data_IF_871338028273
#
_entry.id   IF_871338028273
#
_cell.length_a   1.000
_cell.length_b   1.000
_cell.length_c   1.000
_cell.angle_alpha   90.00
_cell.angle_beta   90.00
_cell.angle_gamma   90.00
#
_symmetry.space_group_name_H-M   'P 1'
#
loop_
_entity.id
_entity.type
_entity.pdbx_description
1 polymer ?
#
# COMPACT_ATOMS: atom_id res chain seq x y z
N UNK A 1 -3.80 17.72 4.13
CA UNK A 1 -3.63 17.23 2.47
C UNK A 1 -4.60 17.17 1.91
N UNK A 2 -5.30 17.59 1.09
CA UNK A 2 -6.89 17.45 0.05
C UNK A 2 -6.92 15.47 -0.51
N UNK A 3 -7.74 15.07 -0.36
CA UNK A 3 -8.12 14.14 -1.01
C UNK A 3 -7.42 13.57 -2.06
N UNK A 4 -7.77 14.72 -3.41
CA UNK A 4 -6.85 15.05 -4.76
C UNK A 4 -5.47 14.84 -4.59
N UNK A 5 -4.98 14.96 -3.81
CA UNK A 5 -3.61 15.01 -3.39
C UNK A 5 -3.52 13.65 -3.54
N UNK A 6 -3.93 12.97 -1.86
CA UNK A 6 -3.88 11.89 -1.85
C UNK A 6 -4.24 10.53 -3.00
N UNK A 7 -5.29 10.83 -3.91
CA UNK A 7 -5.64 10.15 -4.78
C UNK A 7 -4.17 10.28 -5.87
N UNK A 8 -3.68 11.34 -5.95
CA UNK A 8 -2.18 11.53 -6.97
C UNK A 8 -1.05 10.73 -6.09
N UNK A 9 -1.50 10.41 -4.65
CA UNK A 9 -0.10 9.84 -4.25
C UNK A 9 -0.14 8.03 -4.54
N UNK A 10 -1.12 7.94 -5.47
CA UNK A 10 -1.67 6.07 -5.68
C UNK A 10 -0.16 6.36 -7.37
N UNK A 11 -0.22 7.35 -8.03
CA UNK A 11 1.01 7.40 -8.67
C UNK A 11 2.77 7.28 -8.20
N UNK A 12 2.67 7.91 -6.88
CA UNK A 12 3.65 8.25 -6.31
C UNK A 12 3.97 7.02 -5.11
N UNK A 13 4.45 5.66 -5.79
CA UNK A 13 4.84 4.08 -5.38
C UNK A 13 6.12 4.53 -3.93
N UNK A 14 6.93 5.97 -4.37
CA UNK A 14 8.17 5.62 -3.83
C UNK A 14 8.35 7.05 -2.70
N UNK A 15 8.89 6.38 -1.23
CA UNK A 15 9.22 7.82 -0.17
C UNK A 15 10.79 7.40 -0.05
N UNK A 16 11.35 8.57 0.31
CA UNK A 16 12.66 8.33 0.58
C UNK A 16 12.11 8.60 2.37
N UNK A 17 13.23 8.03 3.35
CA UNK A 17 13.38 7.81 4.29
C UNK A 17 14.60 7.73 5.11
N UNK A 18 14.79 7.82 6.49
CA UNK A 18 16.27 7.93 7.28
C UNK A 18 16.52 6.59 7.28
N UNK A 19 17.13 5.58 7.47
CA UNK A 19 17.68 3.91 7.71
C UNK A 19 17.49 4.11 9.35
N UNK A 20 16.79 3.63 9.71
CA UNK A 20 16.82 3.91 11.53
C UNK A 20 17.94 3.68 12.12
N UNK A 21 18.91 3.79 12.82
CA UNK A 21 20.00 3.99 13.58
C UNK A 21 21.18 5.01 12.96
N UNK A 22 20.92 5.37 11.85
CA UNK A 22 21.96 6.24 10.94
C UNK A 22 21.71 7.67 10.37
N UNK A 23 22.11 8.16 9.93
CA UNK A 23 21.76 9.53 8.90
C UNK A 23 21.31 9.63 7.60
N UNK A 24 21.92 7.74 6.85
CA UNK A 24 21.69 7.86 5.63
C UNK A 24 20.03 7.41 5.32
N UNK A 25 19.87 7.47 4.03
CA UNK A 25 18.29 7.85 3.08
C UNK A 25 18.54 6.22 2.93
N UNK A 26 17.24 6.04 2.49
CA UNK A 26 16.48 4.87 2.07
C UNK A 26 15.27 5.23 1.35
N UNK A 27 14.93 4.32 0.47
CA UNK A 27 14.39 4.74 -0.66
C UNK A 27 13.02 3.18 -0.55
N UNK A 28 12.03 3.56 0.32
CA UNK A 28 10.68 3.08 0.34
C UNK A 28 9.78 2.88 -0.79
N UNK A 29 9.44 1.82 -1.62
CA UNK A 29 8.75 1.44 -2.51
C UNK A 29 7.45 0.33 -1.81
N UNK A 30 6.11 1.16 -2.73
CA UNK A 30 4.94 0.78 -2.28
C UNK A 30 4.89 -0.97 -4.06
N UNK A 31 5.14 -2.03 -3.16
CA UNK A 31 5.19 -3.41 -3.79
C UNK A 31 4.34 -3.65 -4.45
N UNK A 32 4.01 -3.99 -5.50
CA UNK A 32 3.27 -4.44 -6.68
C UNK A 32 2.33 -5.54 -6.50
N UNK A 33 0.96 -6.26 -5.88
CA UNK A 33 0.47 -7.69 -5.73
C UNK A 33 1.12 -8.95 -6.13
N UNK A 34 2.13 -8.65 -7.38
CA UNK A 34 3.21 -9.74 -7.62
C UNK A 34 4.05 -9.69 -7.42
N UNK A 35 4.83 -8.47 -6.59
CA UNK A 35 6.24 -8.37 -5.88
C UNK A 35 5.73 -9.02 -4.28
N UNK A 36 4.70 -8.33 -3.92
CA UNK A 36 3.71 -9.17 -2.56
C UNK A 36 3.89 -11.08 -2.52
N UNK A 37 3.45 -11.29 -3.34
CA UNK A 37 3.14 -13.00 -3.68
C UNK A 37 4.57 -13.37 -3.84
N UNK A 38 5.22 -12.73 -5.06
CA UNK A 38 6.76 -13.30 -4.47
C UNK A 38 7.45 -13.65 -3.57
N UNK A 39 7.06 -12.29 -2.09
CA UNK A 39 7.37 -12.17 -0.89
C UNK A 39 7.07 -13.56 -0.37
N UNK A 40 5.66 -14.20 -0.24
CA UNK A 40 5.18 -14.96 0.28
C UNK A 40 5.76 -16.19 -0.28
N UNK A 41 6.37 -16.51 -1.56
CA UNK A 41 7.02 -17.85 -2.21
C UNK A 41 7.86 -17.86 -1.85
N UNK A 42 8.80 -16.84 -1.53
CA UNK A 42 10.55 -16.83 -0.87
C UNK A 42 10.27 -17.27 0.39
N UNK A 43 9.56 -16.70 1.27
CA UNK A 43 9.72 -17.23 2.67
C UNK A 43 8.96 -18.00 2.98
N UNK A 44 8.00 -18.85 2.10
CA UNK A 44 8.14 -20.53 2.18
C UNK A 44 9.42 -21.27 1.82
N UNK A 45 9.34 -20.80 0.34
CA UNK A 45 10.98 -21.21 -0.02
C UNK A 45 12.53 -21.45 0.83
N UNK A 46 12.07 -20.43 1.79
CA UNK A 46 13.07 -20.46 3.19
C UNK A 46 12.46 -21.37 3.90
N UNK A 47 11.80 -21.58 4.46
CA UNK A 47 11.25 -22.39 5.58
C UNK A 47 11.60 -23.84 4.59
N UNK A 48 10.66 -24.37 3.59
CA UNK A 48 11.17 -25.72 3.46
C UNK A 48 12.69 -25.79 2.29
N UNK A 49 13.39 -24.69 2.89
CA UNK A 49 15.31 -25.39 2.50
C UNK A 49 16.15 -25.35 3.66
N UNK A 50 15.21 -25.53 5.01
CA UNK A 50 15.53 -25.41 6.24
C UNK A 50 14.65 -26.49 6.71
N UNK A 51 13.99 -27.53 6.04
CA UNK A 51 12.88 -28.52 6.57
C UNK A 51 12.08 -28.18 7.69
N UNK A 52 11.97 -26.69 7.53
CA UNK A 52 11.17 -26.38 8.73
C UNK A 52 9.56 -26.20 8.18
N UNK A 53 8.49 -26.80 9.06
CA UNK A 53 7.17 -27.25 8.55
C UNK A 53 6.31 -25.92 9.55
N UNK A 54 5.48 -25.31 8.71
CA UNK A 54 4.79 -24.05 9.18
C UNK A 54 3.86 -24.30 10.18
N UNK A 55 4.19 -24.21 11.61
CA UNK A 55 2.95 -25.27 12.54
C UNK A 55 2.69 -23.83 13.79
N UNK A 56 1.66 -23.90 14.54
CA UNK A 56 1.63 -23.16 15.51
C UNK A 56 3.00 -22.42 16.40
N UNK A 57 3.97 -23.08 16.33
CA UNK A 57 5.42 -22.96 16.85
C UNK A 57 6.22 -22.06 16.13
N UNK A 58 6.22 -22.10 15.46
CA UNK A 58 6.85 -21.87 13.99
C UNK A 58 6.60 -19.86 12.95
N UNK A 59 4.79 -20.39 12.97
CA UNK A 59 3.96 -19.32 12.85
C UNK A 59 4.97 -17.99 12.73
N UNK A 60 5.05 -17.72 14.06
CA UNK A 60 5.41 -16.20 14.21
C UNK A 60 7.00 -15.81 13.68
N UNK A 61 7.67 -17.09 13.22
CA UNK A 61 9.20 -16.64 12.61
C UNK A 61 8.79 -16.85 10.87
N UNK A 62 7.67 -17.75 10.10
CA UNK A 62 7.47 -17.48 9.32
C UNK A 62 6.73 -15.86 9.23
N UNK A 63 6.06 -15.36 9.84
CA UNK A 63 5.47 -14.21 9.28
C UNK A 63 6.58 -12.62 9.46
N UNK A 64 7.74 -13.38 10.43
CA UNK A 64 8.91 -12.58 10.40
C UNK A 64 9.83 -12.56 9.08
N UNK A 65 9.78 -13.85 8.70
CA UNK A 65 10.53 -13.90 7.36
C UNK A 65 9.83 -13.28 6.01
N UNK A 66 8.31 -13.78 6.30
CA UNK A 66 7.71 -12.82 5.52
C UNK A 66 8.28 -11.31 5.42
N UNK A 67 7.82 -11.11 6.24
CA UNK A 67 8.21 -9.60 6.94
C UNK A 67 9.41 -9.02 6.14
N UNK A 68 10.31 -9.95 6.18
CA UNK A 68 11.48 -9.48 5.72
C UNK A 68 11.74 -9.62 4.41
N UNK A 69 11.29 -10.62 3.62
CA UNK A 69 11.00 -10.53 2.20
C UNK A 69 10.49 -9.44 1.50
N UNK A 70 9.07 -8.53 2.34
CA UNK A 70 8.76 -7.72 2.01
C UNK A 70 9.57 -6.43 2.12
N UNK A 71 10.49 -6.60 3.07
CA UNK A 71 11.05 -5.39 3.46
C UNK A 71 12.19 -5.55 2.53
N UNK A 72 12.54 -6.19 2.05
CA UNK A 72 14.32 -6.45 1.05
C UNK A 72 13.83 -6.21 -0.30
N UNK A 73 12.64 -6.29 -0.83
CA UNK A 73 11.71 -5.91 -2.15
C UNK A 73 10.97 -4.32 -1.67
N UNK A 74 10.77 -4.07 -0.57
CA UNK A 74 9.93 -2.41 -0.35
C UNK A 74 11.61 -1.05 -0.91
N UNK A 75 12.76 -2.22 0.40
CA UNK A 75 13.91 -0.82 0.51
C UNK A 75 14.87 -1.12 -1.05
N UNK A 76 15.09 0.56 -1.71
CA UNK A 76 15.70 0.47 -2.77
C UNK A 76 17.00 1.48 -2.08
N UNK A 77 17.68 1.68 -2.98
CA UNK A 77 19.01 2.71 -3.15
C UNK A 77 17.92 4.25 -3.22
N UNK A 78 18.46 4.80 -2.73
CA UNK A 78 18.14 6.57 -2.64
C UNK A 78 18.01 6.92 -3.77
N UNK A 79 19.20 6.68 -4.97
CA UNK A 79 19.57 7.29 -6.04
C UNK A 79 19.67 6.73 -6.98
N UNK A 80 18.96 5.45 -6.87
CA UNK A 80 18.56 4.90 -8.23
C UNK A 80 17.51 3.55 -7.51
N UNK A 81 15.77 4.05 -7.95
CA UNK A 81 14.84 3.27 -7.23
C UNK A 81 15.24 1.74 -7.67
N UNK A 82 15.70 1.21 -8.81
CA UNK A 82 15.79 0.26 -9.50
C UNK A 82 16.63 -0.65 -8.66
N UNK A 83 17.76 0.14 -8.06
CA UNK A 83 18.79 -0.99 -7.19
C UNK A 83 18.20 -1.31 -5.55
N UNK A 84 18.23 -2.58 -5.53
CA UNK A 84 17.82 -3.11 -4.21
C UNK A 84 18.96 -2.83 -3.24
N UNK A 85 18.08 -1.99 -1.81
CA UNK A 85 19.33 -1.70 -0.96
C UNK A 85 20.00 -2.38 -0.69
N UNK A 86 19.95 -3.78 0.04
CA UNK A 86 21.11 -4.91 -0.09
C UNK A 86 21.01 -5.66 -1.19
N UNK A 87 22.09 -6.41 -1.59
CA UNK A 87 22.06 -7.33 -2.43
C UNK A 87 21.49 -8.24 -2.77
N UNK A 88 21.37 -9.29 -1.40
CA UNK A 88 20.76 -10.20 -1.45
C UNK A 88 19.57 -10.23 0.27
N UNK A 89 18.72 -11.45 0.33
CA UNK A 89 17.50 -10.99 1.49
C UNK A 89 18.35 -12.00 3.07
N UNK A 90 19.52 -12.40 2.43
CA UNK A 90 20.66 -12.83 3.94
C UNK A 90 21.41 -11.98 3.97
N UNK A 91 21.55 -10.56 3.60
CA UNK A 91 22.71 -9.48 3.67
C UNK A 91 21.77 -8.78 4.50
N UNK A 92 20.43 -8.47 4.07
CA UNK A 92 19.57 -7.28 4.84
C UNK A 92 19.22 -8.10 6.55
N UNK A 93 19.21 -9.53 6.85
CA UNK A 93 18.74 -10.42 7.37
C UNK A 93 19.89 -9.95 8.29
N UNK A 94 20.95 -9.93 8.36
CA UNK A 94 22.66 -9.78 8.63
C UNK A 94 22.71 -8.64 9.16
N UNK A 95 22.17 -7.52 8.71
CA UNK A 95 22.81 -6.00 8.87
C UNK A 95 21.46 -5.03 9.23
N UNK A 96 20.37 -5.53 9.58
CA UNK A 96 19.39 -4.98 10.04
C UNK A 96 18.71 -5.51 11.50
N UNK A 97 19.10 -5.17 12.63
CA UNK A 97 18.68 -5.66 13.95
C UNK A 97 17.13 -5.82 14.25
N UNK A 98 16.34 -6.02 15.00
CA UNK A 98 15.06 -6.57 14.99
C UNK A 98 14.42 -4.86 15.26
N UNK A 99 14.57 -4.01 16.04
CA UNK A 99 14.44 -2.48 16.40
C UNK A 99 14.47 -2.10 15.04
N UNK A 100 15.83 -2.10 14.38
CA UNK A 100 15.48 -1.05 12.90
C UNK A 100 14.33 -1.99 11.91
N UNK A 101 14.26 -3.25 11.85
CA UNK A 101 13.36 -3.60 10.74
C UNK A 101 12.06 -2.86 11.56
N UNK A 102 11.37 -3.45 12.78
CA UNK A 102 10.04 -2.96 13.20
C UNK A 102 9.83 -1.44 12.71
N UNK A 103 11.00 -0.40 13.05
CA UNK A 103 10.39 1.14 12.74
C UNK A 103 10.79 1.16 11.16
N UNK A 104 11.44 0.15 10.39
CA UNK A 104 11.35 0.41 8.56
C UNK A 104 9.88 0.05 8.33
N UNK A 105 9.33 -1.43 9.07
CA UNK A 105 8.20 -1.90 8.83
C UNK A 105 6.88 -0.96 9.42
N UNK A 106 7.01 0.32 10.43
CA UNK A 106 6.07 1.38 10.55
C UNK A 106 6.20 2.19 9.64
N UNK A 107 6.75 2.34 9.08
CA UNK A 107 7.18 3.77 8.12
C UNK A 107 6.93 2.90 6.57
N UNK A 108 7.09 1.78 6.34
CA UNK A 108 6.31 0.80 4.96
C UNK A 108 5.02 1.13 5.40
N UNK A 109 4.23 0.79 6.20
CA UNK A 109 2.70 0.50 6.54
C UNK A 109 2.27 2.25 6.58
N UNK A 110 2.60 2.97 7.27
CA UNK A 110 2.51 4.13 7.24
C UNK A 110 2.28 4.99 5.76
N UNK A 111 3.51 4.86 4.63
CA UNK A 111 3.33 5.12 3.47
C UNK A 111 2.48 4.57 2.92
N UNK A 112 2.27 2.90 2.90
CA UNK A 112 1.19 1.83 2.31
C UNK A 112 -0.25 3.04 2.97
N UNK A 113 -0.48 3.37 3.76
CA UNK A 113 -1.21 3.94 4.10
C UNK A 113 -1.73 5.24 3.43
N UNK A 114 -0.67 6.43 3.52
CA UNK A 114 -0.62 7.16 3.02
C UNK A 114 -0.95 6.88 0.92
N UNK A 115 -0.23 6.02 0.64
CA UNK A 115 -1.02 5.68 -0.86
C UNK A 115 -1.96 5.31 -1.31
N UNK A 116 -2.64 4.53 -0.48
CA UNK A 116 -4.11 4.02 -0.42
C UNK A 116 -5.05 4.52 0.68
N UNK A 117 -5.23 5.34 0.34
CA UNK A 117 -6.93 5.95 1.24
C UNK A 117 -7.39 4.63 2.18
N UNK A 118 -7.63 4.60 2.84
CA UNK A 118 -8.53 3.70 3.52
C UNK A 118 -9.93 4.51 3.47
N UNK A 119 -10.67 4.82 2.84
CA UNK A 119 -12.00 4.84 2.28
C UNK A 119 -13.22 4.66 3.40
N UNK A 120 -12.79 3.56 4.06
CA UNK A 120 -13.55 3.05 5.11
C UNK A 120 -13.87 4.30 6.21
N UNK A 121 -12.93 4.84 6.28
CA UNK A 121 -12.67 6.15 7.32
C UNK A 121 -12.75 7.49 6.72
N UNK A 122 -13.12 7.56 5.32
CA UNK A 122 -13.36 8.82 4.97
C UNK A 122 -14.73 9.98 5.24
N UNK A 123 -14.64 10.48 5.78
CA UNK A 123 -16.08 11.16 6.46
C UNK A 123 -17.00 11.38 5.41
N UNK A 124 -18.38 11.75 5.76
CA UNK A 124 -19.12 11.48 4.21
C UNK A 124 -19.42 12.91 3.37
N UNK A 125 -18.32 14.05 4.25
CA UNK A 125 -18.53 14.77 3.07
C UNK A 125 -17.06 14.91 2.22
N UNK A 126 -16.25 14.04 2.12
CA UNK A 126 -14.97 14.21 1.25
C UNK A 126 -15.54 13.51 0.17
N UNK A 127 -16.54 12.61 -0.28
CA UNK A 127 -16.98 12.00 -1.03
C UNK A 127 -17.80 12.55 -2.05
N UNK A 128 -18.80 13.67 -1.64
CA UNK A 128 -19.40 15.00 -2.76
C UNK A 128 -18.52 16.25 -3.08
N UNK A 129 -17.28 15.89 -2.03
CA UNK A 129 -16.30 16.47 -2.82
C UNK A 129 -15.44 16.17 -4.02
N UNK A 130 -14.99 14.99 -4.16
CA UNK A 130 -14.89 13.94 -5.28
C UNK A 130 -15.82 13.79 -6.24
N UNK A 131 -17.17 14.07 -5.63
CA UNK A 131 -18.03 13.83 -6.89
C UNK A 131 -18.11 15.01 -7.25
N UNK A 132 -17.92 16.58 -7.08
CA UNK A 132 -18.09 17.73 -7.57
C UNK A 132 -17.18 17.77 -8.22
N UNK A 133 -15.99 17.48 -8.59
CA UNK A 133 -14.30 17.37 -9.02
C UNK A 133 -14.59 16.15 -10.10
N UNK A 134 -15.12 15.38 -10.34
CA UNK A 134 -15.53 14.62 -11.15
C UNK A 134 -16.60 14.56 -12.32
N UNK A 135 -17.06 15.89 -11.67
CA UNK A 135 -18.57 16.37 -12.60
C UNK A 135 -17.66 17.53 -13.09
N UNK A 136 -16.59 18.30 -12.84
CA UNK A 136 -16.39 19.19 -13.49
C UNK A 136 -15.13 18.79 -14.66
N UNK A 137 -13.86 17.40 -14.17
CA UNK A 137 -12.89 16.99 -14.93
C UNK A 137 -13.02 15.22 -14.87
N UNK A 138 -13.86 15.05 -14.97
CA UNK A 138 -13.85 13.30 -15.30
C UNK A 138 -13.08 12.31 -15.88
N UNK A 139 -12.38 12.92 -16.51
CA UNK A 139 -11.34 11.90 -17.33
C UNK A 139 -9.98 12.19 -16.28
N UNK A 140 -9.99 13.30 -16.03
CA UNK A 140 -8.74 13.88 -15.57
C UNK A 140 -8.77 13.24 -13.88
N UNK A 141 -9.60 13.02 -13.20
CA UNK A 141 -9.84 12.05 -11.68
C UNK A 141 -9.91 10.94 -12.20
N UNK A 142 -10.55 10.67 -13.14
CA UNK A 142 -10.60 9.38 -13.39
C UNK A 142 -8.79 8.18 -13.55
N UNK A 143 -8.20 9.18 -14.78
CA UNK A 143 -7.21 8.69 -14.69
C UNK A 143 -5.94 9.21 -13.56
N UNK A 144 -6.04 9.75 -12.66
CA UNK A 144 -5.90 9.42 -10.92
C UNK A 144 -6.10 8.40 -10.23
N UNK A 145 -7.23 7.92 -10.16
CA UNK A 145 -8.08 6.59 -9.34
C UNK A 145 -7.41 5.14 -9.98
N UNK A 146 -6.53 5.19 -8.81
CA UNK A 146 -6.39 3.45 -8.52
C UNK A 146 -7.69 2.63 -8.85
N UNK A 147 -7.35 1.19 -8.92
CA UNK A 147 -8.31 0.17 -9.50
C UNK A 147 -9.06 0.08 -8.48
N UNK A 148 -8.76 0.12 -7.03
CA UNK A 148 -9.54 -0.52 -6.02
C UNK A 148 -10.34 0.74 -5.73
N UNK A 149 -10.20 2.72 -5.95
CA UNK A 149 -10.54 3.09 -5.72
C UNK A 149 -11.94 3.60 -6.99
N UNK A 150 -11.42 3.23 -7.91
CA UNK A 150 -12.57 2.85 -9.40
C UNK A 150 -14.14 1.61 -8.93
N UNK A 151 -13.77 0.44 -8.54
CA UNK A 151 -14.36 -0.50 -8.16
C UNK A 151 -14.83 0.22 -6.81
N UNK A 152 -14.78 0.87 -6.04
CA UNK A 152 -15.21 1.42 -4.62
C UNK A 152 -16.20 2.91 -5.16
N UNK A 153 -15.83 3.46 -6.06
CA UNK A 153 -16.34 5.06 -6.60
C UNK A 153 -17.90 4.12 -7.69
N UNK A 154 -17.72 3.52 -8.49
CA UNK A 154 -18.50 2.41 -8.78
C UNK A 154 -19.73 1.74 -8.29
N UNK A 155 -19.48 1.11 -7.40
CA UNK A 155 -19.99 0.60 -6.59
C UNK A 155 -20.84 2.30 -5.12
N UNK A 156 -20.20 2.94 -5.26
CA UNK A 156 -20.65 3.74 -4.78
C UNK A 156 -21.85 4.96 -5.20
N UNK A 157 -21.28 4.98 -6.66
CA UNK A 157 -22.75 5.25 -7.13
C UNK A 157 -23.57 4.77 -8.03
N UNK A 158 -23.44 3.11 -8.24
CA UNK A 158 -24.71 2.19 -8.25
C UNK A 158 -25.69 2.36 -6.75
N UNK A 159 -25.18 2.66 -5.55
CA UNK A 159 -25.78 2.46 -4.33
C UNK A 159 -26.59 3.86 -4.25
N UNK A 160 -25.69 5.01 -5.02
CA UNK A 160 -26.74 6.42 -4.66
C UNK A 160 -27.74 6.23 -5.88
N UNK A 161 -27.94 5.78 -7.06
CA UNK A 161 -28.58 5.65 -7.99
C UNK A 161 -30.19 5.03 -7.46
N UNK A 162 -29.54 4.03 -6.44
CA UNK A 162 -31.11 3.03 -5.66
C UNK A 162 -31.79 4.11 -5.36
N UNK A 163 -31.18 5.32 -4.39
CA UNK A 163 -31.79 5.92 -3.23
C UNK A 163 -32.38 7.26 -4.23
N UNK A 164 -32.66 7.37 -5.18
CA UNK A 164 -33.52 8.69 -5.80
C UNK A 164 -34.89 8.53 -5.85
N UNK A 165 -35.49 8.94 -4.62
CA UNK A 165 -36.87 9.01 -4.69
C UNK A 165 -37.79 8.70 -5.70
N UNK A 166 -38.32 8.08 -6.01
CA UNK A 166 -39.27 7.92 -6.93
C UNK A 166 -40.11 9.43 -7.04
N UNK A 167 -40.50 9.53 -8.05
CA UNK A 167 -41.52 10.81 -8.49
C UNK A 167 -42.90 10.71 -7.74
N UNK A 168 -43.16 11.20 -6.90
CA UNK A 168 -44.25 11.16 -6.09
C UNK A 168 -45.32 12.70 -6.93
N UNK A 169 -45.44 12.54 -8.17
CA UNK A 169 -46.28 13.26 -9.31
C UNK A 169 -47.37 13.01 -8.50
N UNK A 170 -48.14 14.42 -7.91
CA UNK A 170 -49.18 14.43 -7.26
C UNK A 170 -50.02 14.96 -8.11
N UNK A 171 -50.79 14.67 -9.09
CA UNK A 171 -51.45 15.36 -9.92
C UNK A 171 -52.94 16.09 -8.76
N UNK A 172 -53.02 17.08 -8.61
CA UNK A 172 -54.69 17.60 -8.28
C UNK A 172 -55.94 16.97 -9.20
#
# INVERSE_FOLDING_TARGET
MSLLEKLKGGKRNTKVVKFPGTDDDVALVILSNHELQDSIFAAEGYFKAGDITVSATTLDAYEDERTTQILFRALRSPDNLREPFAATVTELRKSVTREEKDLLVKEYVAFEQECSPQFETLPDGDFDKLWEDLKKNPEAVLNSLNFRTLKKLVLYLALRQGNSPADNGSTS
#
